data_IF_279419698995
#
_entry.id   IF_279419698995
#
_cell.length_a   1.000
_cell.length_b   1.000
_cell.length_c   1.000
_cell.angle_alpha   90.00
_cell.angle_beta   90.00
_cell.angle_gamma   90.00
#
_symmetry.space_group_name_H-M   'P 1'
#
loop_
_entity.id
_entity.type
_entity.pdbx_description
1 polymer ?
#
# COMPACT_ATOMS: atom_id res chain seq x y z
N UNK A 1 -25.59 19.91 -11.23
CA UNK A 1 -25.00 18.31 -10.51
C UNK A 1 -25.17 17.73 -11.41
N UNK A 2 -24.00 17.34 -11.57
CA UNK A 2 -23.84 16.38 -13.38
C UNK A 2 -24.17 14.99 -12.23
N UNK A 3 -25.21 14.32 -13.19
CA UNK A 3 -25.34 12.50 -12.75
C UNK A 3 -24.63 11.60 -13.94
N UNK A 4 -24.39 10.64 -13.32
CA UNK A 4 -24.32 9.56 -13.82
C UNK A 4 -24.12 8.22 -13.76
N UNK A 5 -24.45 7.84 -15.16
CA UNK A 5 -25.37 6.07 -14.56
C UNK A 5 -24.31 5.25 -14.00
N UNK A 6 -23.29 5.06 -14.08
CA UNK A 6 -22.36 4.30 -13.72
C UNK A 6 -20.96 4.92 -13.34
N UNK A 7 -19.62 4.15 -12.80
CA UNK A 7 -18.84 4.57 -12.12
C UNK A 7 -18.17 3.68 -12.93
N UNK A 8 -16.70 4.21 -14.20
CA UNK A 8 -15.51 3.36 -14.49
C UNK A 8 -14.63 3.62 -13.78
N UNK A 9 -13.71 2.83 -12.97
CA UNK A 9 -12.59 2.40 -12.71
C UNK A 9 -11.38 2.00 -13.17
N UNK A 10 -10.71 2.90 -13.97
CA UNK A 10 -9.46 2.45 -14.60
C UNK A 10 -8.25 2.34 -14.32
N UNK A 11 -7.75 1.57 -13.87
CA UNK A 11 -6.09 1.50 -13.00
C UNK A 11 -5.23 0.35 -13.78
N UNK A 12 -3.75 0.69 -13.71
CA UNK A 12 -3.11 -0.58 -13.76
C UNK A 12 -2.67 -1.54 -13.76
N UNK A 13 -2.38 -2.57 -14.03
CA UNK A 13 -2.19 -4.26 -13.23
C UNK A 13 -1.24 -4.31 -12.84
N UNK A 14 -0.94 -3.43 -11.59
CA UNK A 14 0.11 -3.30 -10.90
C UNK A 14 0.07 -3.48 -9.81
N UNK A 15 0.33 -3.55 -8.68
CA UNK A 15 0.15 -3.81 -7.11
C UNK A 15 -0.39 -2.61 -6.56
N UNK A 16 0.07 -1.14 -7.25
CA UNK A 16 -0.45 0.14 -6.51
C UNK A 16 -1.61 0.27 -7.41
N UNK A 17 -2.31 0.00 -8.63
CA UNK A 17 -3.10 0.17 -9.47
C UNK A 17 -4.62 -1.00 -9.07
N UNK A 18 -3.83 -2.34 -8.03
CA UNK A 18 -5.03 -2.58 -7.69
C UNK A 18 -5.58 -2.55 -6.30
N UNK A 19 -4.83 -2.01 -5.54
CA UNK A 19 -5.02 -1.35 -4.47
C UNK A 19 -5.62 -0.08 -4.32
N UNK A 20 -5.55 0.87 -5.29
CA UNK A 20 -6.07 1.66 -5.74
C UNK A 20 -7.57 1.72 -5.93
N UNK A 21 -7.65 0.65 -7.06
CA UNK A 21 -8.85 0.59 -7.50
C UNK A 21 -9.61 -0.13 -6.28
N UNK A 22 -9.22 -1.15 -5.86
CA UNK A 22 -10.24 -1.71 -4.97
C UNK A 22 -10.57 -0.80 -3.56
N UNK A 23 -10.27 0.17 -3.18
CA UNK A 23 -10.97 1.25 -2.75
C UNK A 23 -12.26 1.78 -2.92
N UNK A 24 -11.88 2.39 -4.09
CA UNK A 24 -13.03 2.62 -4.85
C UNK A 24 -14.05 1.55 -5.05
N UNK A 25 -13.55 0.70 -5.41
CA UNK A 25 -14.68 -0.68 -5.74
C UNK A 25 -15.24 -1.23 -4.51
N UNK A 26 -14.82 -0.84 -3.68
CA UNK A 26 -15.34 -1.62 -2.18
C UNK A 26 -16.29 -0.83 -1.36
N UNK A 27 -16.08 1.11 -1.78
CA UNK A 27 -16.94 1.98 -1.24
C UNK A 27 -18.02 1.66 -2.25
N UNK A 28 -18.23 1.75 -3.92
CA UNK A 28 -19.16 1.54 -4.73
C UNK A 28 -20.26 0.57 -4.21
N UNK A 29 -19.21 -0.58 -3.95
CA UNK A 29 -20.03 -2.01 -2.94
C UNK A 29 -21.11 -1.69 -2.42
N UNK A 30 -20.19 -0.56 -1.10
CA UNK A 30 -20.69 -0.18 0.18
C UNK A 30 -22.08 1.08 0.46
N UNK A 31 -21.93 1.33 -0.90
CA UNK A 31 -23.01 2.46 -1.07
C UNK A 31 -24.07 1.97 -2.26
N UNK A 32 -24.01 0.86 -2.83
CA UNK A 32 -24.81 0.48 -3.97
C UNK A 32 -25.02 1.09 -5.52
N UNK A 33 -23.32 1.95 -5.85
CA UNK A 33 -23.01 2.43 -6.80
C UNK A 33 -22.89 1.45 -8.05
N UNK A 34 -23.32 1.30 -9.05
CA UNK A 34 -22.74 0.99 -10.18
C UNK A 34 -21.63 1.62 -10.74
N UNK A 35 -20.81 -0.18 -11.06
CA UNK A 35 -19.72 0.13 -11.57
C UNK A 35 -19.40 -0.74 -12.22
N UNK A 36 -17.72 -0.20 -13.33
CA UNK A 36 -16.95 -0.93 -13.89
C UNK A 36 -15.56 -0.98 -13.51
N UNK A 37 -15.01 -1.85 -13.35
CA UNK A 37 -13.37 -1.71 -12.77
C UNK A 37 -12.63 -2.38 -14.56
N UNK A 38 -11.61 -1.74 -14.99
CA UNK A 38 -10.68 -2.23 -15.99
C UNK A 38 -9.24 -2.33 -15.54
N UNK A 39 -8.81 -3.28 -15.36
CA UNK A 39 -7.00 -2.91 -15.53
C UNK A 39 -6.63 -3.33 -16.73
N UNK A 40 -5.92 -2.11 -16.69
CA UNK A 40 -4.98 -1.73 -18.01
C UNK A 40 -3.14 -2.24 -17.98
N UNK A 41 -2.80 -2.97 -19.15
CA UNK A 41 -1.30 -3.07 -18.85
C UNK A 41 -0.39 -2.98 -18.02
N UNK A 42 0.50 -3.52 -17.21
CA UNK A 42 0.87 -3.16 -15.78
C UNK A 42 2.21 -1.84 -16.53
N UNK A 43 2.54 -1.07 -15.72
CA UNK A 43 3.45 -0.13 -15.79
C UNK A 43 5.30 -1.01 -16.71
N UNK A 44 5.60 -1.95 -16.34
CA UNK A 44 6.62 -2.71 -16.92
C UNK A 44 6.64 -3.64 -17.37
N UNK A 45 5.39 -3.20 -18.44
CA UNK A 45 5.15 -4.07 -19.82
C UNK A 45 5.26 -3.25 -20.78
N UNK A 46 5.25 -1.85 -20.28
CA UNK A 46 4.62 -0.97 -20.96
C UNK A 46 6.40 -0.58 -21.71
N UNK A 47 6.72 0.04 -23.29
CA UNK A 47 7.88 1.06 -23.51
C UNK A 47 7.58 2.25 -22.89
N UNK A 48 8.95 2.24 -22.36
CA UNK A 48 9.27 4.11 -21.52
C UNK A 48 8.83 4.86 -22.40
N UNK A 49 7.99 5.18 -23.10
CA UNK A 49 7.80 6.58 -24.14
C UNK A 49 5.99 6.35 -24.34
N UNK A 50 5.72 5.09 -23.44
CA UNK A 50 4.18 4.72 -23.80
C UNK A 50 3.25 5.51 -22.61
N UNK A 51 2.74 6.17 -22.92
CA UNK A 51 1.77 7.02 -21.67
C UNK A 51 0.71 5.79 -21.85
N UNK A 52 -0.29 5.68 -21.11
CA UNK A 52 -1.13 4.83 -20.76
C UNK A 52 -2.54 5.73 -20.64
N UNK A 53 -3.15 5.76 -21.75
CA UNK A 53 -4.25 6.36 -21.54
C UNK A 53 -5.83 5.31 -21.14
N UNK A 54 -7.08 5.90 -20.71
CA UNK A 54 -7.99 5.39 -20.46
C UNK A 54 -8.40 5.79 -21.98
N UNK A 55 -9.42 4.23 -22.27
CA UNK A 55 -10.42 4.67 -23.23
C UNK A 55 -11.56 5.49 -23.33
N UNK A 56 -11.89 6.14 -23.55
CA UNK A 56 -12.54 6.88 -23.94
C UNK A 56 -14.06 6.33 -23.72
N UNK A 57 -15.08 6.49 -22.37
CA UNK A 57 -16.46 6.26 -22.37
C UNK A 57 -17.36 7.42 -22.93
N UNK A 58 -18.52 7.07 -23.42
CA UNK A 58 -19.47 7.30 -24.07
C UNK A 58 -20.85 7.81 -23.14
N UNK A 59 -21.18 6.78 -21.81
CA UNK A 59 -21.82 7.17 -20.98
C UNK A 59 -21.01 6.91 -19.09
N UNK A 60 -21.43 7.29 -18.83
CA UNK A 60 -20.74 7.08 -17.04
C UNK A 60 -19.71 8.49 -16.21
N UNK A 61 -19.13 8.17 -15.43
CA UNK A 61 -18.10 8.90 -14.99
C UNK A 61 -16.93 7.76 -14.65
N UNK A 62 -15.41 8.40 -15.29
CA UNK A 62 -14.32 8.00 -15.78
C UNK A 62 -13.73 8.52 -14.60
N UNK A 63 -12.79 7.72 -13.77
CA UNK A 63 -11.88 7.62 -12.81
C UNK A 63 -10.55 6.90 -13.32
N UNK A 64 -10.23 7.47 -13.71
CA UNK A 64 -8.57 7.13 -14.26
C UNK A 64 -7.61 6.75 -13.31
N UNK A 65 -7.14 5.84 -12.21
CA UNK A 65 -6.21 5.77 -11.34
C UNK A 65 -4.53 5.36 -11.77
N UNK A 66 -3.49 6.20 -11.57
CA UNK A 66 -2.52 6.78 -12.51
C UNK A 66 -1.24 6.57 -11.29
N UNK A 67 -1.11 5.71 -10.47
CA UNK A 67 0.13 5.58 -9.33
C UNK A 67 1.43 6.07 -10.30
N UNK A 68 1.69 5.99 -11.45
CA UNK A 68 2.83 5.95 -11.95
C UNK A 68 2.99 7.43 -12.20
N UNK A 69 2.19 8.23 -12.68
CA UNK A 69 2.33 8.96 -12.93
C UNK A 69 3.24 10.33 -12.03
N UNK A 70 3.98 11.58 -12.63
CA UNK A 70 4.54 12.40 -12.03
C UNK A 70 3.65 13.06 -10.76
N UNK A 71 4.29 13.70 -10.13
CA UNK A 71 3.88 14.23 -8.85
C UNK A 71 3.82 15.78 -8.93
N UNK A 72 2.34 16.08 -9.05
CA UNK A 72 1.82 17.47 -9.32
C UNK A 72 1.70 18.32 -7.99
N UNK A 73 2.07 19.48 -7.79
CA UNK A 73 1.31 20.60 -7.11
C UNK A 73 -0.43 20.15 -7.71
N UNK A 74 -1.32 20.93 -6.57
CA UNK A 74 -2.98 20.65 -6.55
C UNK A 74 -3.26 21.97 -7.66
N UNK A 75 -2.25 22.93 -7.44
CA UNK A 75 -2.61 24.13 -8.53
C UNK A 75 -2.28 23.59 -9.87
N UNK A 76 -1.22 22.86 -10.57
CA UNK A 76 -1.03 22.43 -11.69
C UNK A 76 -2.01 21.67 -12.54
N UNK A 77 -3.07 21.04 -11.53
CA UNK A 77 -4.39 19.92 -11.91
C UNK A 77 -5.13 20.60 -12.63
N UNK A 78 -4.84 21.01 -13.81
CA UNK A 78 -6.03 21.37 -14.92
C UNK A 78 -7.64 20.43 -14.56
N UNK A 79 -8.65 20.70 -14.46
CA UNK A 79 -10.10 20.19 -14.45
C UNK A 79 -9.94 18.93 -15.30
N UNK A 80 -9.36 17.68 -15.68
CA UNK A 80 -9.66 16.62 -16.38
C UNK A 80 -10.92 15.59 -16.52
N UNK A 81 -11.24 15.71 -17.66
CA UNK A 81 -12.58 14.67 -17.64
C UNK A 81 -11.52 13.82 -19.52
N UNK A 82 -11.49 12.39 -18.15
CA UNK A 82 -11.83 12.09 -17.46
C UNK A 82 -11.30 12.47 -15.91
N UNK A 83 -11.87 12.05 -15.04
CA UNK A 83 -11.09 12.43 -13.36
C UNK A 83 -10.25 11.44 -13.32
N UNK A 84 -8.73 12.09 -13.38
CA UNK A 84 -7.19 11.90 -13.33
C UNK A 84 -6.60 11.86 -11.81
N UNK A 85 -6.43 10.22 -11.18
CA UNK A 85 -5.89 10.90 -9.59
C UNK A 85 -4.56 10.28 -10.47
N UNK A 86 -3.63 11.41 -9.73
CA UNK A 86 -2.16 11.33 -9.90
C UNK A 86 -1.84 11.72 -8.50
N UNK A 87 -0.44 11.05 -8.47
CA UNK A 87 0.21 11.46 -7.37
C UNK A 87 0.40 12.87 -6.83
N UNK A 88 0.27 13.76 -5.78
CA UNK A 88 -0.20 15.02 -5.05
C UNK A 88 0.93 15.33 -4.40
N UNK A 89 2.07 16.88 -4.33
CA UNK A 89 2.91 17.19 -3.44
C UNK A 89 1.89 18.15 -2.48
N UNK A 90 2.08 17.27 -1.38
CA UNK A 90 1.87 17.92 -0.02
C UNK A 90 2.60 17.73 0.54
N UNK A 91 2.59 18.87 1.81
CA UNK A 91 3.02 19.76 2.87
C UNK A 91 2.72 18.66 4.17
N UNK A 92 2.94 17.94 5.00
CA UNK A 92 2.29 17.48 5.89
C UNK A 92 3.52 18.35 7.72
N UNK A 93 2.59 17.95 8.73
CA UNK A 93 3.03 18.67 9.81
C UNK A 93 3.38 17.99 10.90
N UNK A 94 4.79 16.94 11.31
CA UNK A 94 5.10 16.16 12.03
C UNK A 94 5.69 16.53 13.49
N UNK A 95 5.24 15.74 14.20
CA UNK A 95 6.10 15.84 15.69
C UNK A 95 6.12 17.41 16.56
N UNK A 96 6.54 17.72 17.48
CA UNK A 96 6.03 18.33 18.44
C UNK A 96 6.75 19.93 17.71
N UNK A 97 7.27 20.05 16.85
CA UNK A 97 7.77 21.32 16.28
C UNK A 97 6.86 21.63 14.65
N UNK A 98 6.17 20.75 14.74
CA UNK A 98 4.96 21.09 13.93
C UNK A 98 5.65 21.86 12.36
N UNK A 99 6.56 21.55 11.92
CA UNK A 99 7.24 21.97 11.13
C UNK A 99 7.11 21.18 9.99
N UNK A 100 6.40 22.38 8.50
CA UNK A 100 6.04 21.61 7.26
C UNK A 100 7.05 21.21 6.96
N UNK A 101 6.78 19.35 6.29
CA UNK A 101 7.66 18.59 5.60
C UNK A 101 6.99 18.68 4.15
N UNK A 102 7.80 18.41 3.10
CA UNK A 102 7.02 18.10 1.60
C UNK A 102 7.44 16.75 1.60
N UNK A 103 6.32 16.05 0.87
CA UNK A 103 5.76 14.76 0.49
C UNK A 103 4.92 14.49 -0.48
N UNK A 104 4.84 13.33 -1.21
CA UNK A 104 3.72 13.05 -2.35
C UNK A 104 2.81 12.42 -1.44
N UNK A 105 1.31 12.80 -1.56
CA UNK A 105 0.44 11.60 -1.89
C UNK A 105 0.02 10.92 -2.60
N UNK A 106 0.21 9.28 -2.59
CA UNK A 106 0.23 8.66 -3.59
C UNK A 106 -1.40 8.17 -4.18
N UNK A 107 -1.53 7.78 -4.83
CA UNK A 107 -2.68 7.33 -5.77
C UNK A 107 -4.15 6.71 -5.00
N UNK A 108 -2.73 5.39 -4.02
CA UNK A 108 -3.68 4.58 -2.98
C UNK A 108 -4.26 5.27 -1.92
N UNK A 109 -3.30 6.37 -1.14
CA UNK A 109 -3.98 7.14 0.38
C UNK A 109 -5.06 7.77 -0.60
N UNK A 110 -4.71 8.28 -1.44
CA UNK A 110 -6.15 9.36 -2.23
C UNK A 110 -7.21 8.63 -2.63
N UNK A 111 -7.31 7.62 -2.97
CA UNK A 111 -8.39 6.72 -3.47
C UNK A 111 -8.89 6.10 -1.65
N UNK A 112 -8.06 5.86 -0.97
CA UNK A 112 -8.79 4.93 0.12
C UNK A 112 -9.38 6.56 0.92
N UNK A 113 -8.86 7.65 1.10
CA UNK A 113 -9.74 8.89 1.52
C UNK A 113 -11.09 8.94 0.96
N UNK A 114 -10.82 9.27 -0.41
CA UNK A 114 -11.99 9.11 -1.53
C UNK A 114 -13.31 7.75 -0.46
N UNK A 115 -12.63 6.99 -0.59
CA UNK A 115 -13.55 6.08 -0.42
C UNK A 115 -14.41 5.99 0.95
N UNK A 116 -13.55 5.96 2.43
CA UNK A 116 -13.56 6.58 3.32
C UNK A 116 -15.05 7.85 3.32
N UNK A 117 -14.44 8.68 2.99
CA UNK A 117 -15.53 9.97 2.52
C UNK A 117 -16.86 9.38 1.91
N UNK A 118 -16.54 8.77 0.33
CA UNK A 118 -18.47 8.31 -0.01
C UNK A 118 -19.29 7.36 0.59
N UNK A 119 -18.09 6.48 1.59
CA UNK A 119 -18.71 5.31 2.46
C UNK A 119 -18.08 5.14 3.71
N UNK A 120 -18.58 6.10 4.78
CA UNK A 120 -17.70 5.98 6.33
C UNK A 120 -17.56 5.17 7.00
N UNK A 121 -19.26 4.49 6.72
CA UNK A 121 -20.00 3.50 7.79
C UNK A 121 -19.56 2.22 6.27
N UNK A 122 -19.24 2.13 5.84
CA UNK A 122 -19.04 1.09 4.58
C UNK A 122 -18.16 -0.12 5.27
N UNK A 123 -18.40 -1.20 5.52
CA UNK A 123 -17.69 -2.35 5.88
C UNK A 123 -16.31 -2.94 5.01
N UNK A 124 -16.74 -3.06 3.57
CA UNK A 124 -15.36 -3.30 2.70
C UNK A 124 -14.93 -1.89 2.63
N UNK A 125 -14.58 -0.85 3.06
CA UNK A 125 -14.05 -0.06 3.38
C UNK A 125 -13.54 0.30 4.20
N UNK A 126 -13.85 -0.55 5.56
CA UNK A 126 -13.39 -0.42 6.38
C UNK A 126 -12.25 -1.73 6.86
N UNK A 127 -12.78 -2.75 5.99
CA UNK A 127 -11.92 -4.11 5.93
C UNK A 127 -10.66 -3.53 4.91
N UNK A 128 -10.17 -2.71 4.26
CA UNK A 128 -9.25 -2.20 3.52
C UNK A 128 -8.72 -1.30 3.95
N UNK A 129 -8.92 -0.10 5.19
CA UNK A 129 -8.38 0.71 5.93
C UNK A 129 -7.10 0.59 6.54
N UNK A 130 -6.53 -0.90 6.65
CA UNK A 130 -4.97 -1.39 7.19
C UNK A 130 -4.14 -0.72 5.95
N UNK A 131 -5.04 -1.18 4.60
CA UNK A 131 -3.51 -0.75 3.94
C UNK A 131 -3.64 0.19 2.64
N UNK A 132 -4.41 2.03 3.55
CA UNK A 132 -4.20 2.58 2.96
C UNK A 132 -3.00 3.40 2.94
N UNK A 133 -2.03 3.01 3.50
CA UNK A 133 -0.88 3.60 2.83
C UNK A 133 0.32 2.66 2.27
N UNK A 134 -0.25 2.22 1.87
CA UNK A 134 0.42 0.57 0.98
C UNK A 134 0.81 1.26 -0.30
N UNK A 135 0.11 2.33 -0.79
CA UNK A 135 0.83 2.92 -2.26
C UNK A 135 2.28 3.99 -1.97
N UNK A 136 2.51 4.26 -0.57
CA UNK A 136 3.81 5.17 -0.09
C UNK A 136 4.80 4.15 0.13
N UNK A 137 4.40 3.14 0.61
CA UNK A 137 5.37 1.92 0.79
C UNK A 137 6.01 1.49 -0.59
N UNK A 138 5.30 1.03 -1.91
CA UNK A 138 5.57 0.67 -2.97
C UNK A 138 6.32 1.88 -3.93
N UNK A 139 6.39 3.36 -3.39
CA UNK A 139 6.96 4.32 -3.71
C UNK A 139 8.40 4.55 -3.55
N UNK A 140 9.09 5.20 -4.54
CA UNK A 140 10.76 4.79 -4.03
C UNK A 140 11.41 6.06 -2.86
N UNK A 141 9.97 6.92 -2.14
CA UNK A 141 10.55 8.00 -1.13
C UNK A 141 11.02 7.40 0.33
N UNK A 142 10.99 6.22 0.32
CA UNK A 142 11.73 5.13 1.73
C UNK A 142 12.85 5.06 1.07
N UNK A 143 13.16 4.86 -0.29
CA UNK A 143 14.53 4.30 -1.15
C UNK A 143 15.86 5.27 -0.45
N UNK A 144 15.36 6.66 -0.39
CA UNK A 144 16.55 7.70 -0.62
C UNK A 144 16.31 8.47 0.67
N UNK A 145 15.07 8.49 1.94
CA UNK A 145 14.89 9.36 2.56
C UNK A 145 13.30 8.97 3.82
N UNK A 146 13.31 9.28 4.62
CA UNK A 146 11.90 9.18 5.58
C UNK A 146 10.80 10.22 4.23
N UNK A 147 9.91 9.07 4.61
CA UNK A 147 8.94 9.66 4.36
C UNK A 147 7.83 10.30 4.63
N UNK A 148 7.58 11.63 5.27
CA UNK A 148 6.48 12.06 6.20
C UNK A 148 4.86 12.17 5.81
N UNK A 149 4.98 11.03 4.47
CA UNK A 149 3.35 11.32 4.48
C UNK A 149 3.04 9.82 4.87
N UNK A 150 4.26 8.77 4.27
CA UNK A 150 4.06 7.15 5.23
C UNK A 150 3.61 7.08 6.64
N UNK A 151 4.76 8.40 6.88
CA UNK A 151 4.20 7.81 8.89
C UNK A 151 3.19 9.06 9.46
N UNK A 152 2.89 10.01 8.52
CA UNK A 152 1.29 10.57 9.24
C UNK A 152 0.60 9.25 9.13
N UNK A 153 0.18 8.76 7.44
CA UNK A 153 -0.99 7.48 7.34
C UNK A 153 -0.75 6.89 8.76
N UNK A 154 0.36 6.48 8.73
CA UNK A 154 0.89 5.12 9.16
C UNK A 154 0.18 5.30 11.13
N UNK A 155 0.57 6.70 11.21
CA UNK A 155 0.64 7.37 13.13
C UNK A 155 -1.23 7.10 12.89
N UNK A 156 -2.08 7.57 11.88
CA UNK A 156 -3.11 8.01 12.49
C UNK A 156 -3.87 6.68 12.09
N UNK A 157 -3.58 5.86 11.46
CA UNK A 157 -4.09 4.46 11.55
C UNK A 157 -3.84 3.53 12.89
N UNK A 158 -2.98 3.81 13.53
CA UNK A 158 -2.19 3.02 14.44
C UNK A 158 -3.26 3.83 15.66
N UNK A 159 -3.45 5.45 15.75
CA UNK A 159 -3.92 5.86 17.20
C UNK A 159 -5.27 5.14 16.77
N UNK A 160 -6.41 5.54 15.47
CA UNK A 160 -7.36 4.89 15.31
C UNK A 160 -7.74 3.52 15.52
N UNK A 161 -6.95 2.59 15.81
CA UNK A 161 -6.71 1.38 16.02
C UNK A 161 -6.94 0.36 14.40
N UNK A 162 -6.82 0.77 13.73
CA UNK A 162 -7.03 0.31 12.21
C UNK A 162 -5.75 -0.75 11.88
N UNK A 163 -4.73 -0.52 12.48
CA UNK A 163 -3.45 -1.52 12.46
C UNK A 163 -2.74 -1.02 13.88
N UNK A 164 -2.05 -2.10 14.42
CA UNK A 164 -0.94 -1.75 15.32
C UNK A 164 0.29 -1.47 14.63
N UNK A 165 0.74 -0.75 15.01
CA UNK A 165 3.23 -0.86 14.79
C UNK A 165 3.91 -1.71 15.51
N UNK A 166 4.52 -2.75 15.55
CA UNK A 166 4.79 -3.56 15.77
C UNK A 166 6.52 -3.84 15.28
N UNK A 167 7.71 -4.53 16.26
CA UNK A 167 9.14 -4.27 15.52
C UNK A 167 9.09 -6.25 14.70
N UNK A 168 10.01 -6.31 14.06
CA UNK A 168 10.06 -7.50 13.37
C UNK A 168 9.85 -8.88 14.24
N UNK A 169 10.00 -8.81 15.53
CA UNK A 169 9.88 -10.20 16.48
C UNK A 169 8.44 -10.39 16.84
N UNK A 170 7.55 -9.72 16.52
CA UNK A 170 6.14 -9.47 16.82
C UNK A 170 4.69 -9.90 15.95
N UNK A 171 6.04 -9.88 14.96
CA UNK A 171 5.11 -10.78 13.46
C UNK A 171 5.46 -12.09 13.66
N UNK A 172 4.45 -12.46 13.62
CA UNK A 172 4.49 -14.36 13.39
C UNK A 172 4.98 -14.89 12.04
N UNK A 173 4.64 -14.09 10.85
CA UNK A 173 5.03 -14.72 9.65
C UNK A 173 5.62 -13.62 8.42
N UNK A 174 6.47 -12.83 8.52
CA UNK A 174 7.01 -11.73 8.02
C UNK A 174 7.91 -12.73 6.97
N UNK A 175 7.25 -11.68 5.69
CA UNK A 175 8.78 -12.06 4.76
C UNK A 175 10.01 -11.20 4.94
N UNK A 176 11.05 -12.80 5.04
CA UNK A 176 12.63 -12.13 5.79
C UNK A 176 12.85 -11.89 4.62
N UNK A 177 12.60 -12.37 3.41
CA UNK A 177 13.16 -11.93 2.05
C UNK A 177 13.52 -10.78 1.10
N UNK A 178 12.83 -9.77 2.07
CA UNK A 178 12.63 -8.27 2.05
C UNK A 178 13.90 -7.40 2.82
N UNK A 179 14.79 -8.28 3.48
CA UNK A 179 15.91 -7.71 4.95
C UNK A 179 16.74 -8.31 3.82
N UNK A 180 17.16 -7.70 3.25
CA UNK A 180 18.58 -8.56 2.78
C UNK A 180 19.96 -8.72 3.72
N UNK A 181 20.94 -10.04 4.33
CA UNK A 181 21.29 -10.74 4.85
C UNK A 181 21.15 -10.81 6.22
N UNK A 182 19.24 -10.81 6.59
CA UNK A 182 18.76 -11.19 7.70
C UNK A 182 18.98 -12.73 8.02
N UNK A 183 19.46 -12.72 9.57
CA UNK A 183 19.29 -13.93 9.71
C UNK A 183 18.20 -14.78 10.78
N UNK A 184 17.32 -15.41 9.47
CA UNK A 184 16.54 -16.32 10.23
C UNK A 184 16.78 -17.19 11.20
N UNK A 185 17.75 -17.71 11.46
CA UNK A 185 18.18 -18.44 12.92
C UNK A 185 18.03 -17.74 14.13
N UNK A 186 18.77 -16.35 13.89
CA UNK A 186 18.51 -15.45 14.79
C UNK A 186 17.08 -14.84 15.43
N UNK A 187 16.76 -14.52 14.33
CA UNK A 187 14.92 -13.76 14.34
C UNK A 187 14.89 -14.72 15.22
N UNK A 188 14.16 -16.10 14.59
CA UNK A 188 13.41 -17.55 15.67
C UNK A 188 13.86 -17.34 16.76
N UNK A 189 15.21 -17.40 17.15
CA UNK A 189 15.74 -16.94 18.62
C UNK A 189 15.11 -15.81 19.28
N UNK A 190 15.19 -14.99 18.56
CA UNK A 190 15.41 -13.70 19.06
C UNK A 190 13.72 -13.48 19.51
N UNK A 191 12.54 -14.07 18.39
CA UNK A 191 11.38 -13.96 18.99
C UNK A 191 10.70 -14.72 20.07
N UNK A 192 11.17 -16.10 20.58
CA UNK A 192 11.20 -16.65 21.38
C UNK A 192 11.50 -16.70 22.70
N UNK A 193 12.41 -15.12 22.60
CA UNK A 193 13.02 -14.73 23.92
C UNK A 193 12.13 -13.14 23.72
N UNK A 194 11.88 -12.81 22.99
CA UNK A 194 11.00 -11.39 22.88
C UNK A 194 10.39 -10.53 24.13
N UNK A 195 8.97 -11.75 24.01
CA UNK A 195 8.04 -11.69 25.51
C UNK A 195 8.82 -11.26 26.73
N UNK A 196 9.98 -12.20 26.76
CA UNK A 196 10.90 -11.56 28.56
C UNK A 196 11.74 -10.74 28.44
N UNK A 197 11.86 -10.08 27.18
CA UNK A 197 12.83 -8.64 27.16
C UNK A 197 12.03 -7.37 27.72
N UNK A 198 13.03 -6.56 28.50
CA UNK A 198 12.37 -5.36 28.67
C UNK A 198 12.80 -4.69 27.25
N UNK A 199 12.92 -2.99 27.61
CA UNK A 199 12.88 -1.71 26.22
C UNK A 199 13.92 -2.11 26.10
N UNK A 200 15.57 -2.21 26.96
CA UNK A 200 16.70 -2.30 26.49
C UNK A 200 17.39 -3.30 25.88
N UNK A 201 16.84 -4.21 26.82
CA UNK A 201 17.43 -5.80 26.26
C UNK A 201 16.86 -5.85 24.55
N UNK A 202 15.54 -5.28 24.43
CA UNK A 202 14.92 -5.23 22.72
C UNK A 202 15.52 -4.75 22.05
N UNK A 203 16.22 -3.32 22.11
CA UNK A 203 16.70 -2.09 21.73
C UNK A 203 18.05 -2.79 21.49
N UNK A 204 18.79 -3.31 22.30
CA UNK A 204 20.27 -4.01 21.90
C UNK A 204 19.98 -5.16 21.06
N UNK A 205 19.30 -6.15 20.96
CA UNK A 205 18.78 -7.35 20.60
C UNK A 205 18.70 -7.30 18.93
N UNK A 206 17.30 -6.08 18.76
CA UNK A 206 17.26 -5.56 17.18
C UNK A 206 18.74 -4.94 16.59
N UNK A 207 19.54 -4.38 17.49
CA UNK A 207 20.05 -3.56 17.28
C UNK A 207 21.68 -4.79 16.50
N UNK A 208 22.22 -5.52 16.99
CA UNK A 208 22.72 -6.87 16.65
C UNK A 208 22.00 -7.74 16.00
N UNK A 209 20.37 -7.98 15.41
CA UNK A 209 20.14 -8.46 14.29
C UNK A 209 20.27 -8.24 12.98
N UNK A 210 20.31 -7.29 12.88
CA UNK A 210 20.28 -5.54 12.08
C UNK A 210 21.40 -5.05 11.57
N UNK A 211 22.76 -5.75 12.30
CA UNK A 211 23.67 -4.70 12.16
C UNK A 211 24.50 -5.62 10.28
N UNK A 212 24.10 -7.08 10.00
CA UNK A 212 24.58 -7.36 8.82
C UNK A 212 24.06 -6.98 7.68
N UNK A 213 22.96 -6.80 7.82
CA UNK A 213 21.83 -5.99 6.97
C UNK A 213 21.95 -4.74 6.24
N UNK A 214 22.77 -3.95 7.44
CA UNK A 214 23.25 -3.12 6.65
C UNK A 214 24.74 -2.25 5.78
N UNK A 215 25.21 -3.65 5.24
CA UNK A 215 25.99 -3.90 4.48
C UNK A 215 25.75 -3.89 3.32
N UNK A 216 24.21 -4.02 2.81
CA UNK A 216 23.53 -4.00 1.94
C UNK A 216 23.29 -2.49 1.30
N UNK A 217 23.53 -2.44 0.03
CA UNK A 217 23.74 -1.34 -0.93
C UNK A 217 21.78 -0.90 -0.96
N UNK A 218 21.25 -1.73 -1.70
CA UNK A 218 19.87 -1.54 -2.14
C UNK A 218 18.51 -1.82 -1.24
N UNK A 219 19.22 -1.43 -0.04
CA UNK A 219 17.86 -1.38 1.34
C UNK A 219 18.47 -0.27 2.14
N UNK A 220 17.61 0.82 1.94
CA UNK A 220 18.16 1.88 2.14
C UNK A 220 17.73 2.08 3.99
N UNK A 221 18.44 2.75 4.78
CA UNK A 221 18.26 2.98 6.03
C UNK A 221 16.67 3.18 6.40
N UNK A 222 16.11 4.20 6.05
CA UNK A 222 14.78 4.29 6.27
C UNK A 222 14.05 3.23 6.09
N UNK A 223 13.73 2.10 5.03
CA UNK A 223 12.79 1.49 4.86
C UNK A 223 13.51 0.87 5.44
N UNK A 224 14.77 -0.06 5.84
CA UNK A 224 15.38 -0.91 6.81
C UNK A 224 14.40 -0.68 8.37
N UNK A 225 14.51 0.67 8.67
CA UNK A 225 13.86 0.96 10.03
C UNK A 225 12.83 0.30 9.81
N UNK A 226 11.73 0.93 8.99
CA UNK A 226 10.11 0.46 8.73
C UNK A 226 9.81 -1.12 9.15
N UNK A 227 10.89 -1.76 8.37
CA UNK A 227 11.19 -3.56 8.00
C UNK A 227 11.71 -4.09 9.90
N UNK A 228 11.86 -3.19 10.32
CA UNK A 228 12.66 -4.14 11.88
C UNK A 228 12.05 -3.10 12.58
N UNK A 229 11.24 -1.92 13.00
CA UNK A 229 10.67 -1.26 13.74
C UNK A 229 8.69 -0.93 13.55
N UNK A 230 8.64 -0.86 12.97
CA UNK A 230 6.79 -0.14 12.25
C UNK A 230 6.43 -1.04 11.45
N UNK A 231 6.35 -2.59 11.31
CA UNK A 231 5.68 -3.67 10.71
C UNK A 231 4.02 -3.21 11.38
N UNK A 232 3.09 -3.49 9.91
CA UNK A 232 2.03 -3.03 10.56
C UNK A 232 1.17 -4.47 10.10
N UNK A 233 0.94 -4.45 11.56
CA UNK A 233 -0.29 -5.87 11.81
C UNK A 233 -1.62 -5.28 11.84
N UNK A 234 -3.05 -5.91 11.24
CA UNK A 234 -4.18 -5.59 11.85
C UNK A 234 -4.66 -6.92 11.90
N UNK A 235 -6.09 -6.74 13.25
CA UNK A 235 -6.21 -7.83 13.44
C UNK A 235 -5.58 -8.90 14.16
N UNK A 236 -6.42 -10.16 14.10
CA UNK A 236 -5.25 -11.54 14.30
C UNK A 236 -4.51 -11.85 13.15
N UNK A 237 -4.45 -11.24 11.56
CA UNK A 237 -3.65 -11.79 10.81
C UNK A 237 -1.86 -12.08 10.97
N UNK A 238 -1.53 -12.81 10.80
CA UNK A 238 0.05 -13.34 11.17
C UNK A 238 1.03 -12.76 9.78
N UNK A 239 0.86 -12.45 9.26
CA UNK A 239 1.52 -11.56 7.99
C UNK A 239 1.36 -10.19 7.84
N UNK A 240 1.95 -9.36 8.28
CA UNK A 240 1.57 -7.71 7.91
C UNK A 240 2.23 -7.39 6.50
N UNK A 241 0.68 -5.92 6.88
CA UNK A 241 0.75 -5.54 5.29
C UNK A 241 1.86 -5.66 4.28
N UNK A 242 3.31 -5.34 5.29
CA UNK A 242 4.16 -5.16 4.04
C UNK A 242 4.43 -6.09 3.41
N UNK A 243 4.70 -7.19 4.30
CA UNK A 243 5.25 -8.57 3.78
C UNK A 243 4.09 -9.23 3.08
N UNK A 244 2.59 -8.79 3.25
CA UNK A 244 1.74 -9.54 2.58
C UNK A 244 1.94 -8.81 0.84
N UNK A 245 2.29 -7.21 0.29
CA UNK A 245 2.65 -6.84 -0.51
C UNK A 245 3.23 -7.41 -0.83
N UNK A 246 4.49 -7.91 -0.23
CA UNK A 246 6.10 -8.16 -1.07
C UNK A 246 5.61 -9.96 -2.04
N UNK A 247 4.95 -10.86 -0.69
CA UNK A 247 4.33 -11.88 -1.47
C UNK A 247 3.61 -11.86 -2.40
N UNK A 248 2.60 -10.67 -2.69
CA UNK A 248 1.43 -10.80 -3.98
C UNK A 248 2.34 -10.78 -4.97
N UNK A 249 3.41 -9.56 -4.95
CA UNK A 249 4.41 -8.73 -6.06
C UNK A 249 5.35 -9.90 -6.73
N UNK A 250 5.50 -10.57 -5.68
CA UNK A 250 6.96 -11.88 -6.26
C UNK A 250 6.23 -13.21 -7.07
N UNK A 251 4.85 -13.18 -6.89
CA UNK A 251 4.26 -13.78 -7.95
C UNK A 251 3.55 -13.11 -9.04
N UNK A 252 3.63 -11.73 -9.07
CA UNK A 252 3.37 -11.16 -10.37
C UNK A 252 3.68 -11.79 -11.73
N UNK A 253 2.82 -11.95 -12.44
CA UNK A 253 2.98 -12.58 -14.11
C UNK A 253 3.77 -11.38 -15.13
N UNK A 254 5.00 -11.86 -16.03
CA UNK A 254 5.55 -10.65 -16.62
C UNK A 254 4.80 -10.32 -17.76
N UNK A 255 3.70 -11.53 -18.58
CA UNK A 255 3.04 -10.96 -19.61
C UNK A 255 1.77 -9.96 -19.23
N UNK A 256 1.40 -8.91 -19.94
CA UNK A 256 0.71 -7.98 -20.23
C UNK A 256 -0.62 -8.69 -19.36
N UNK A 257 -1.19 -9.67 -20.20
CA UNK A 257 -2.61 -10.32 -20.54
C UNK A 257 -2.41 -11.35 -19.10
N UNK A 258 -1.85 -11.96 -18.45
CA UNK A 258 -2.01 -12.66 -17.46
C UNK A 258 -1.31 -11.66 -16.03
N UNK A 259 -0.76 -10.59 -16.38
CA UNK A 259 -0.93 -9.75 -15.11
C UNK A 259 -2.09 -9.16 -15.36
N UNK A 260 -3.06 -9.43 -15.93
CA UNK A 260 -3.88 -8.44 -15.82
C UNK A 260 -5.29 -9.33 -14.90
N UNK A 261 -5.03 -10.77 -15.52
CA UNK A 261 -5.71 -12.00 -14.97
C UNK A 261 -5.55 -11.77 -13.52
N UNK A 262 -4.18 -12.02 -13.30
CA UNK A 262 -4.22 -12.07 -11.47
C UNK A 262 -4.50 -10.77 -10.62
N UNK A 263 -4.30 -9.42 -11.32
CA UNK A 263 -4.49 -8.19 -10.53
C UNK A 263 -6.01 -8.24 -10.46
N UNK A 264 -6.91 -9.05 -11.51
CA UNK A 264 -8.44 -8.98 -11.38
C UNK A 264 -8.58 -10.18 -10.05
N UNK A 265 -7.82 -11.39 -9.89
CA UNK A 265 -7.79 -12.29 -9.13
C UNK A 265 -7.72 -11.62 -7.56
N UNK A 266 -6.45 -11.10 -7.57
CA UNK A 266 -6.07 -10.67 -6.51
C UNK A 266 -7.07 -9.47 -5.90
N UNK A 267 -7.51 -8.57 -7.11
CA UNK A 267 -8.69 -7.48 -6.33
C UNK A 267 -9.78 -8.10 -5.81
N UNK A 268 -10.34 -9.09 -6.31
CA UNK A 268 -11.64 -10.22 -5.70
C UNK A 268 -10.98 -10.82 -4.57
N UNK A 269 -9.95 -11.02 -4.32
CA UNK A 269 -9.34 -11.40 -2.81
C UNK A 269 -9.74 -10.67 -1.87
N UNK A 270 -8.72 -9.38 -2.63
CA UNK A 270 -8.60 -8.39 -1.53
C UNK A 270 -9.63 -7.82 -1.05
N UNK A 271 -10.60 -7.24 -1.94
CA UNK A 271 -12.22 -6.88 -1.72
C UNK A 271 -12.83 -7.93 -0.87
N UNK A 272 -13.03 -9.04 -1.03
CA UNK A 272 -13.15 -10.52 0.26
C UNK A 272 -12.82 -10.38 1.58
N UNK A 273 -11.53 -10.36 1.66
CA UNK A 273 -11.04 -10.66 2.45
C UNK A 273 -9.97 -9.97 3.40
N UNK A 274 -10.37 -8.40 2.92
CA UNK A 274 -8.93 -7.75 3.74
C UNK A 274 -7.88 -7.80 3.63
N UNK A 275 -7.25 -8.68 2.55
CA UNK A 275 -5.91 -9.68 2.84
C UNK A 275 -5.45 -9.49 1.89
N UNK A 276 -4.01 -9.47 0.99
CA UNK A 276 -3.58 -9.91 -0.18
C UNK A 276 -2.89 -11.02 -0.21
N UNK A 277 -2.79 -11.84 1.23
CA UNK A 277 -2.63 -13.41 1.22
C UNK A 277 -3.07 -14.08 2.05
N UNK A 278 -3.44 -14.94 2.11
CA UNK A 278 -4.09 -16.04 2.76
C UNK A 278 -3.47 -16.00 4.81
N UNK A 279 -4.45 -15.96 5.31
CA UNK A 279 -4.18 -16.05 6.77
C UNK A 279 -3.47 -17.45 7.46
N UNK A 280 -3.92 -18.68 6.68
CA UNK A 280 -3.53 -19.71 6.74
C UNK A 280 -2.76 -20.06 5.71
N UNK A 281 -1.47 -21.11 5.61
CA UNK A 281 -1.12 -21.49 4.34
C UNK A 281 -2.09 -22.02 3.48
N UNK A 282 -2.62 -22.02 2.25
CA UNK A 282 -3.82 -23.76 1.54
C UNK A 282 -2.94 -24.60 1.73
N UNK A 283 -3.99 -25.41 3.01
CA UNK A 283 -3.48 -26.97 3.15
C UNK A 283 -4.27 -27.55 1.64
N UNK A 284 -2.63 -27.38 0.61
CA UNK A 284 -3.41 -28.43 -0.67
C UNK A 284 -3.10 -30.08 0.04
#
# INVERSE_FOLDING_TARGET
>A
MRTAPQIHIHAPADAAGVLSLCFIEAACLDVGLPYVRRFMPPQATLPRDEVIKPQSIDNGCLMFLDPFEDTWALSDIAQRSPTHITPLSVSVRLGTSKKGRQGALDVVAQCAAIAASLAPNGQRVRRLRPFAGSGLWLREALDTTFDPVHTAIRDVLSEEGSLRVVALPDVEQPSNAMIPNLSERMLKRLRKAWPTMDVDARTQALSELVLPCLTDSNLSTPRLEELIWHRLLYGDHPVDVVSQIHTAMNDWPKQADAAKVHASKLADFFLMNGALVPSSPSTD
#
